data_IF_012346653196
#
_entry.id   IF_012346653196
#
_cell.length_a   1.000
_cell.length_b   1.000
_cell.length_c   1.000
_cell.angle_alpha   90.00
_cell.angle_beta   90.00
_cell.angle_gamma   90.00
#
_symmetry.space_group_name_H-M   'P 1'
#
loop_
_entity.id
_entity.type
_entity.pdbx_description
1 polymer ?
#
# COMPACT_ATOMS: atom_id res chain seq x y z
N UNK A 1 17.38 -9.96 -3.67
CA UNK A 1 15.27 -10.38 -3.54
C UNK A 1 14.79 -9.33 -2.96
N UNK A 2 14.03 -8.66 -3.39
CA UNK A 2 13.14 -7.49 -3.15
C UNK A 2 12.01 -8.29 -2.04
N UNK A 3 11.78 -8.26 -0.53
CA UNK A 3 11.19 -9.23 0.63
C UNK A 3 9.67 -9.10 -0.31
N UNK A 4 8.77 -9.73 0.06
CA UNK A 4 7.20 -9.25 0.23
C UNK A 4 6.47 -8.07 0.65
N UNK A 5 7.01 -7.92 1.88
CA UNK A 5 6.92 -6.83 2.70
C UNK A 5 7.47 -5.29 2.07
N UNK A 6 8.86 -5.49 1.57
CA UNK A 6 9.30 -4.13 0.48
C UNK A 6 7.93 -4.15 -0.56
N UNK A 7 7.72 -5.04 -1.16
CA UNK A 7 6.97 -4.96 -2.44
C UNK A 7 5.68 -3.74 -2.24
N UNK A 8 5.15 -4.80 -1.09
CA UNK A 8 3.60 -4.02 -0.76
C UNK A 8 3.81 -2.47 -0.24
N UNK A 9 4.45 -2.58 0.94
CA UNK A 9 5.26 -1.06 1.21
C UNK A 9 5.62 -0.11 0.32
N UNK A 10 5.96 -0.49 -0.85
CA UNK A 10 6.58 0.07 -2.22
C UNK A 10 5.14 0.32 -3.15
N UNK A 11 4.58 -0.20 -2.90
CA UNK A 11 3.24 0.07 -3.70
C UNK A 11 2.24 1.10 -2.89
N UNK A 12 2.13 0.00 -1.94
CA UNK A 12 1.30 1.23 -0.28
C UNK A 12 1.72 2.78 -0.56
N UNK A 13 3.03 3.32 -0.54
CA UNK A 13 3.68 4.10 -0.32
C UNK A 13 3.33 5.21 -1.75
N UNK A 14 3.87 4.47 -3.08
CA UNK A 14 3.43 5.29 -4.24
C UNK A 14 1.89 5.10 -4.46
N UNK A 15 0.57 4.30 -4.00
CA UNK A 15 -0.54 4.95 -4.51
C UNK A 15 -0.71 5.65 -3.70
N UNK A 16 -0.57 5.61 -2.43
CA UNK A 16 -1.33 6.44 -1.46
C UNK A 16 -0.52 8.12 -1.17
N UNK A 17 0.74 8.33 -2.05
CA UNK A 17 1.44 9.41 -2.10
C UNK A 17 2.08 9.76 -0.85
N UNK A 18 2.16 8.71 -0.23
CA UNK A 18 2.63 8.49 1.59
C UNK A 18 4.37 8.12 1.61
N UNK A 19 5.15 8.33 2.72
CA UNK A 19 6.34 8.13 2.75
C UNK A 19 6.69 6.32 2.63
N UNK A 20 7.58 5.67 2.24
CA UNK A 20 7.35 4.38 2.72
C UNK A 20 7.71 3.87 4.25
N UNK A 21 8.62 4.88 4.78
CA UNK A 21 8.54 5.16 6.42
C UNK A 21 7.47 5.05 7.02
N UNK A 22 6.57 6.00 6.53
CA UNK A 22 4.72 5.87 7.45
C UNK A 22 4.04 4.83 7.02
N UNK A 23 4.58 3.42 6.18
CA UNK A 23 4.05 2.25 6.18
C UNK A 23 4.58 1.23 6.81
N UNK A 24 4.12 1.59 7.79
CA UNK A 24 4.03 0.65 9.16
C UNK A 24 3.15 -0.77 9.20
N UNK A 25 3.87 -2.16 9.88
CA UNK A 25 2.70 -2.93 9.54
C UNK A 25 1.64 -3.11 10.33
N UNK A 26 1.62 -1.85 11.57
CA UNK A 26 0.68 -1.39 12.62
C UNK A 26 -0.39 -0.08 12.15
N UNK A 27 -0.11 0.57 11.18
CA UNK A 27 -0.45 1.69 9.93
C UNK A 27 -1.84 1.23 9.79
N UNK A 28 -2.70 2.14 9.80
CA UNK A 28 -4.29 2.20 9.44
C UNK A 28 -4.42 2.60 7.77
N UNK A 29 -4.37 1.71 7.21
CA UNK A 29 -4.99 2.52 5.64
C UNK A 29 -5.76 3.56 5.45
N UNK A 30 -6.51 3.68 6.43
CA UNK A 30 -7.66 4.87 6.58
C UNK A 30 -6.84 5.61 7.48
N UNK A 31 -6.82 5.55 8.66
CA UNK A 31 -6.59 6.61 10.04
C UNK A 31 -5.11 7.13 9.96
N UNK A 32 -4.17 6.35 9.30
CA UNK A 32 -2.63 7.02 9.62
C UNK A 32 -2.63 7.48 8.06
N UNK A 33 -2.51 6.49 7.07
CA UNK A 33 -2.27 6.77 5.87
C UNK A 33 -2.94 7.72 5.25
N UNK A 34 -4.51 8.02 5.11
CA UNK A 34 -5.13 8.55 4.82
C UNK A 34 -6.23 8.40 3.56
N UNK A 35 -6.15 6.80 3.45
CA UNK A 35 -6.80 5.98 2.10
C UNK A 35 -8.17 6.38 2.36
N UNK A 36 -9.17 6.99 1.46
CA UNK A 36 -10.33 6.90 1.23
C UNK A 36 -10.63 5.62 1.01
N UNK A 37 -12.48 5.48 0.43
CA UNK A 37 -12.61 4.42 -0.16
C UNK A 37 -12.52 3.88 -1.35
N UNK A 38 -12.20 4.78 -2.11
CA UNK A 38 -11.66 4.91 -3.08
C UNK A 38 -9.98 4.32 -3.92
N UNK A 39 -9.19 5.01 -2.91
CA UNK A 39 -7.68 4.59 -2.71
C UNK A 39 -7.54 3.05 -2.45
N UNK A 40 -8.63 2.89 -1.33
CA UNK A 40 -8.41 1.59 -0.83
C UNK A 40 -8.67 0.32 -1.92
N UNK A 41 -9.63 0.86 -2.92
CA UNK A 41 -10.48 -0.15 -3.77
C UNK A 41 -8.87 -0.30 -5.09
N UNK A 42 -8.26 1.04 -5.16
CA UNK A 42 -7.38 1.00 -6.24
C UNK A 42 -5.65 0.04 -5.58
N UNK A 43 -5.60 0.53 -4.44
CA UNK A 43 -4.73 -0.23 -3.70
C UNK A 43 -5.09 -1.94 -4.18
N UNK A 44 -5.61 -1.91 -3.76
CA UNK A 44 -6.32 -3.57 -3.63
C UNK A 44 -5.89 -4.18 -5.22
N UNK A 45 -6.58 -3.42 -6.47
CA UNK A 45 -6.26 -3.75 -7.83
C UNK A 45 -4.63 -3.55 -7.86
N UNK A 46 -4.22 -2.50 -7.81
CA UNK A 46 -2.22 -2.45 -7.64
C UNK A 46 -1.60 -3.88 -7.23
N UNK A 47 -2.01 -4.01 -5.93
CA UNK A 47 -1.47 -5.32 -5.14
C UNK A 47 -1.76 -6.78 -5.96
N UNK A 48 -3.46 -6.70 -6.12
CA UNK A 48 -3.44 -8.08 -7.46
C UNK A 48 -2.99 -7.77 -8.30
N UNK A 49 -2.47 -6.82 -9.20
CA UNK A 49 -1.47 -7.22 -10.39
C UNK A 49 -0.03 -7.36 -10.21
N UNK A 50 0.15 -6.41 -9.24
CA UNK A 50 1.60 -6.75 -8.87
C UNK A 50 1.71 -8.37 -8.49
N UNK A 51 1.02 -9.06 -8.04
CA UNK A 51 1.17 -10.44 -7.32
C UNK A 51 0.23 -11.67 -8.19
N UNK A 52 0.18 -11.02 -9.16
CA UNK A 52 -1.07 -11.72 -10.64
C UNK A 52 -1.96 -12.73 -10.05
N UNK A 53 -2.82 -12.21 -8.92
CA UNK A 53 -3.74 -12.99 -8.54
C UNK A 53 -4.90 -12.65 -9.24
#
# INVERSE_FOLDING_TARGET
>A
MSTIEERVKKIVAEQLGVKEEEVTNSASFVEDLGADSLDTVELVMALEEEFET
#
